data_IF_223221379240
#
_entry.id   IF_223221379240
#
_cell.length_a   1.000
_cell.length_b   1.000
_cell.length_c   1.000
_cell.angle_alpha   90.00
_cell.angle_beta   90.00
_cell.angle_gamma   90.00
#
_symmetry.space_group_name_H-M   'P 1'
#
loop_
_entity.id
_entity.type
_entity.pdbx_description
1 polymer ?
#
# COMPACT_ATOMS: atom_id res chain seq x y z
N UNK A 1 -17.24 5.28 -10.43
CA UNK A 1 -16.16 5.04 -11.72
C UNK A 1 -16.59 5.40 -13.34
N UNK A 2 -15.68 6.14 -13.73
CA UNK A 2 -16.59 6.36 -15.83
C UNK A 2 -15.86 4.56 -15.89
N UNK A 3 -16.93 4.54 -17.04
CA UNK A 3 -16.35 2.97 -17.88
C UNK A 3 -15.65 3.33 -19.22
N UNK A 4 -15.02 4.55 -19.22
CA UNK A 4 -14.30 4.59 -19.99
C UNK A 4 -12.97 4.40 -19.84
N UNK A 5 -12.25 4.66 -18.31
CA UNK A 5 -11.36 4.74 -17.85
C UNK A 5 -11.02 3.29 -17.55
N UNK A 6 -9.78 2.48 -17.90
CA UNK A 6 -9.53 1.20 -17.26
C UNK A 6 -7.59 1.51 -16.45
N UNK A 7 -7.76 1.13 -15.60
CA UNK A 7 -6.30 1.12 -14.81
C UNK A 7 -5.60 -0.23 -14.52
N UNK A 8 -4.24 -0.31 -15.06
CA UNK A 8 -3.51 -2.07 -14.73
C UNK A 8 -2.68 -1.83 -14.48
N UNK A 9 -1.98 -2.53 -13.15
CA UNK A 9 -0.88 -2.84 -12.59
C UNK A 9 -0.66 -4.15 -12.72
N UNK A 10 1.24 -4.20 -13.01
CA UNK A 10 1.60 -5.18 -13.71
C UNK A 10 3.18 -6.07 -12.75
N UNK A 11 3.26 -6.96 -12.53
CA UNK A 11 4.59 -7.65 -12.05
C UNK A 11 5.50 -6.96 -12.41
N UNK A 12 5.61 -6.32 -14.00
CA UNK A 12 6.64 -5.71 -14.31
C UNK A 12 7.27 -3.96 -13.88
N UNK A 13 6.40 -3.83 -13.07
CA UNK A 13 6.23 -2.41 -12.09
C UNK A 13 5.36 -1.02 -12.87
N UNK A 14 5.12 -1.28 -14.27
CA UNK A 14 4.07 -0.70 -14.70
C UNK A 14 2.80 -0.87 -14.20
N UNK A 15 2.32 1.03 -14.11
CA UNK A 15 0.57 1.25 -13.74
C UNK A 15 0.52 2.22 -14.72
N UNK A 16 -0.58 1.74 -15.45
CA UNK A 16 -1.20 2.05 -16.83
C UNK A 16 -2.76 2.69 -16.45
N UNK A 17 -2.63 3.90 -17.15
CA UNK A 17 -4.13 4.57 -17.06
C UNK A 17 -4.43 4.24 -18.82
N UNK A 18 -5.86 3.80 -19.11
CA UNK A 18 -6.09 4.24 -20.43
C UNK A 18 -7.22 4.45 -20.54
N UNK A 19 -7.47 4.93 -21.91
CA UNK A 19 -8.41 5.53 -22.22
C UNK A 19 -9.30 4.56 -23.10
N UNK A 20 -10.65 3.74 -22.95
CA UNK A 20 -11.17 2.55 -23.77
C UNK A 20 -11.79 2.99 -24.86
N UNK A 21 -12.57 4.36 -24.56
CA UNK A 21 -13.20 5.18 -26.10
C UNK A 21 -12.12 4.83 -26.97
N UNK A 22 -10.91 5.10 -26.89
CA UNK A 22 -9.84 5.60 -27.65
C UNK A 22 -9.46 4.55 -27.91
N UNK A 23 -9.31 3.61 -27.55
CA UNK A 23 -7.96 2.20 -26.95
C UNK A 23 -6.50 2.51 -26.98
N UNK A 24 -6.81 4.13 -26.30
CA UNK A 24 -4.95 4.62 -26.19
C UNK A 24 -4.64 4.41 -24.81
N UNK A 25 -3.09 4.41 -23.99
CA UNK A 25 -2.79 4.78 -23.03
C UNK A 25 -2.63 6.00 -22.68
N UNK A 26 -3.05 6.61 -21.54
CA UNK A 26 -3.24 7.79 -21.30
C UNK A 26 -2.19 8.29 -20.56
N UNK A 27 -1.50 7.52 -19.81
CA UNK A 27 -0.25 7.41 -19.11
C UNK A 27 0.41 6.04 -18.39
N UNK A 28 1.44 5.98 -18.15
CA UNK A 28 2.28 4.98 -17.79
C UNK A 28 2.99 5.51 -17.07
N UNK A 29 2.91 4.95 -15.49
CA UNK A 29 4.28 4.94 -14.14
C UNK A 29 4.82 3.71 -13.93
N UNK A 30 6.07 4.14 -14.02
CA UNK A 30 6.77 2.71 -13.29
C UNK A 30 7.35 2.91 -12.06
N UNK A 31 6.83 1.71 -10.73
CA UNK A 31 7.35 1.36 -9.37
C UNK A 31 8.58 1.62 -9.33
N UNK A 32 9.48 2.50 -9.14
CA UNK A 32 10.91 2.60 -8.78
C UNK A 32 11.50 2.88 -7.55
N UNK A 33 11.86 1.98 -6.80
CA UNK A 33 12.52 1.88 -5.49
C UNK A 33 13.85 2.42 -5.26
N UNK A 34 14.06 3.10 -4.76
CA UNK A 34 15.52 3.84 -4.93
C UNK A 34 16.11 2.28 -3.94
N UNK A 35 17.73 2.03 -4.57
CA UNK A 35 18.59 0.99 -4.13
C UNK A 35 18.20 -0.61 -4.59
N UNK A 36 16.97 -0.72 -4.55
CA UNK A 36 16.17 -2.09 -4.89
C UNK A 36 15.60 -2.49 -6.54
N UNK A 37 15.33 -1.33 -7.17
CA UNK A 37 14.87 -2.11 -8.75
C UNK A 37 13.35 -1.37 -8.75
N UNK A 38 13.14 -1.98 -9.78
CA UNK A 38 11.16 -1.76 -10.14
C UNK A 38 10.56 -2.84 -8.88
N UNK A 39 9.40 -2.40 -8.08
CA UNK A 39 8.53 -3.20 -7.50
C UNK A 39 7.25 -3.80 -8.01
N UNK A 40 7.47 -4.91 -7.93
CA UNK A 40 5.99 -5.99 -8.70
C UNK A 40 4.80 -5.05 -8.25
N UNK A 41 4.02 -4.35 -9.25
CA UNK A 41 2.49 -4.38 -8.42
C UNK A 41 1.57 -5.31 -8.46
N UNK A 42 0.52 -5.76 -7.54
CA UNK A 42 0.17 -7.10 -7.23
C UNK A 42 -1.16 -6.32 -7.49
N UNK A 43 -1.93 -5.24 -6.97
CA UNK A 43 -3.38 -4.91 -7.04
C UNK A 43 -3.60 -3.97 -7.36
N UNK A 44 -4.49 -2.77 -8.22
CA UNK A 44 -5.10 -1.94 -7.98
C UNK A 44 -6.61 -1.95 -7.66
N UNK A 45 -6.87 -0.47 -7.21
CA UNK A 45 -8.50 -0.39 -7.24
C UNK A 45 -8.66 1.18 -7.11
N UNK A 46 -9.58 1.52 -7.82
CA UNK A 46 -10.53 2.52 -8.13
C UNK A 46 -11.18 3.07 -6.71
N UNK A 47 -10.99 4.58 -6.62
CA UNK A 47 -11.91 5.07 -5.62
C UNK A 47 -13.12 5.26 -5.96
N UNK A 48 -14.57 5.33 -5.53
CA UNK A 48 -15.75 5.32 -5.87
C UNK A 48 -16.14 6.64 -7.14
N UNK A 49 -15.21 7.51 -6.85
CA UNK A 49 -15.73 9.09 -7.20
C UNK A 49 -14.88 8.76 -8.50
N UNK A 50 -14.17 7.98 -8.80
CA UNK A 50 -13.46 7.80 -10.13
C UNK A 50 -12.07 8.88 -10.31
N UNK A 51 -11.85 9.72 -8.89
CA UNK A 51 -10.40 10.33 -8.95
C UNK A 51 -9.16 10.27 -8.71
N UNK A 52 -9.24 8.89 -8.08
CA UNK A 52 -8.03 8.66 -7.75
C UNK A 52 -8.17 6.89 -7.78
N UNK A 53 -7.06 6.26 -8.11
CA UNK A 53 -6.52 5.06 -7.39
C UNK A 53 -5.73 4.27 -6.58
N UNK A 54 -5.45 3.28 -6.04
CA UNK A 54 -4.66 2.69 -5.17
C UNK A 54 -4.16 1.92 -5.88
N UNK A 55 -2.76 1.11 -5.77
CA UNK A 55 -2.28 0.01 -6.23
C UNK A 55 -1.40 -0.37 -4.68
N UNK A 56 -0.51 -1.27 -4.73
CA UNK A 56 0.04 -2.44 -3.81
C UNK A 56 0.93 -3.37 -4.22
N UNK A 57 2.53 -2.54 -3.86
CA UNK A 57 3.48 -3.18 -4.74
C UNK A 57 4.54 -4.91 -3.33
N UNK A 58 5.18 -4.91 -4.03
CA UNK A 58 6.14 -6.81 -3.33
C UNK A 58 7.05 -5.89 -2.13
N UNK A 59 6.80 -4.68 -1.59
CA UNK A 59 7.35 -4.19 -0.80
C UNK A 59 6.29 -4.00 -0.03
N UNK A 60 4.98 -3.95 0.28
CA UNK A 60 3.95 -3.69 0.81
C UNK A 60 4.16 -2.31 1.15
N UNK A 61 4.45 -1.44 -0.07
CA UNK A 61 4.36 0.03 -0.12
C UNK A 61 2.70 -0.12 -0.87
N UNK A 62 2.10 1.49 -0.52
CA UNK A 62 0.72 1.35 -1.11
C UNK A 62 1.20 2.63 -1.87
N UNK A 63 0.64 2.73 -3.16
CA UNK A 63 1.13 3.51 -4.36
C UNK A 63 -0.81 4.62 -4.39
N UNK A 64 -0.72 5.79 -4.03
CA UNK A 64 -1.76 6.73 -4.23
C UNK A 64 -1.76 7.18 -5.59
N UNK A 65 -2.59 7.30 -6.70
CA UNK A 65 -2.55 8.10 -7.71
C UNK A 65 -3.85 9.20 -7.65
N UNK A 66 -4.03 10.01 -8.37
CA UNK A 66 -5.07 11.14 -8.42
C UNK A 66 -5.01 12.16 -8.99
N UNK A 67 -6.22 13.21 -8.92
CA UNK A 67 -6.04 14.51 -9.28
C UNK A 67 -6.08 15.18 -8.03
N UNK A 68 -5.46 16.38 -7.77
CA UNK A 68 -5.52 17.08 -6.59
C UNK A 68 -4.18 17.15 -6.08
N UNK A 69 -3.98 18.04 -4.14
CA UNK A 69 -2.98 18.02 -3.88
C UNK A 69 -2.48 16.95 -2.73
N UNK A 70 -1.74 16.21 -2.77
CA UNK A 70 -1.18 15.57 -1.95
C UNK A 70 -1.30 15.92 -0.26
N UNK A 71 -1.17 17.62 -0.25
CA UNK A 71 -1.60 17.75 1.68
C UNK A 71 -1.55 16.67 2.34
N UNK A 72 -3.05 16.32 2.11
CA UNK A 72 -3.99 15.56 3.14
C UNK A 72 -2.66 14.03 3.19
N UNK A 73 -2.06 13.16 2.22
CA UNK A 73 -1.25 12.20 2.52
C UNK A 73 -0.11 12.62 2.96
N UNK A 74 0.38 14.02 2.96
CA UNK A 74 1.44 14.38 3.67
C UNK A 74 1.83 14.51 5.04
N UNK A 75 0.51 14.26 5.76
CA UNK A 75 0.04 14.45 7.87
C UNK A 75 0.05 12.66 7.56
N UNK A 76 0.03 11.86 6.87
CA UNK A 76 0.09 10.47 7.48
C UNK A 76 1.83 10.17 7.31
N UNK A 77 2.23 9.68 8.50
CA UNK A 77 3.72 9.17 8.77
C UNK A 77 3.51 7.89 7.55
N UNK A 78 4.10 7.99 6.52
CA UNK A 78 4.89 7.44 5.98
C UNK A 78 4.61 5.71 6.37
N UNK A 79 4.98 5.01 8.06
CA UNK A 79 4.94 3.67 7.70
C UNK A 79 4.29 3.46 8.90
N UNK A 80 3.29 2.30 8.93
CA UNK A 80 2.74 2.36 9.53
C UNK A 80 2.61 0.57 10.54
N UNK A 81 2.29 0.29 11.44
CA UNK A 81 2.63 -0.58 12.05
C UNK A 81 1.68 -0.77 13.57
N UNK A 82 1.06 -1.87 13.49
CA UNK A 82 0.83 -2.08 15.19
C UNK A 82 1.54 -1.95 16.36
N UNK A 83 1.34 -1.87 17.04
CA UNK A 83 2.24 -1.73 18.61
C UNK A 83 2.98 -2.65 19.05
N UNK A 84 2.15 -4.11 18.39
CA UNK A 84 2.65 -5.52 18.55
C UNK A 84 3.07 -6.24 17.90
N UNK A 85 3.07 -5.45 16.38
CA UNK A 85 4.02 -6.51 15.50
C UNK A 85 5.62 -6.84 15.53
N UNK A 86 5.90 -6.27 16.21
CA UNK A 86 7.46 -6.79 16.83
C UNK A 86 7.78 -7.28 18.29
N UNK A 87 6.15 -7.63 18.93
CA UNK A 87 6.64 -8.16 20.33
C UNK A 87 7.25 -9.42 20.42
N UNK A 88 8.14 -9.67 21.49
CA UNK A 88 9.08 -10.63 20.96
C UNK A 88 8.19 -12.04 21.64
N UNK A 89 8.11 -13.25 21.27
CA UNK A 89 6.93 -14.75 20.86
C UNK A 89 8.51 -15.43 21.86
N UNK A 90 7.77 -16.40 22.84
CA UNK A 90 8.04 -17.23 23.16
C UNK A 90 7.12 -18.43 23.35
N UNK A 91 8.00 -19.75 24.05
CA UNK A 91 7.08 -20.85 24.05
C UNK A 91 6.90 -21.48 25.01
N UNK A 92 5.82 -21.87 25.24
CA UNK A 92 5.77 -22.74 26.81
C UNK A 92 6.49 -23.74 27.10
N UNK A 93 5.96 -25.00 27.90
CA UNK A 93 6.12 -26.26 27.99
C UNK A 93 5.56 -27.25 27.38
N UNK A 94 4.63 -26.52 26.72
CA UNK A 94 3.63 -27.35 25.69
C UNK A 94 3.82 -26.87 24.03
N UNK A 95 5.06 -26.59 23.69
CA UNK A 95 5.47 -25.73 22.69
C UNK A 95 4.34 -24.55 21.93
N UNK A 96 3.15 -23.91 23.07
CA UNK A 96 2.10 -23.20 22.54
C UNK A 96 3.00 -22.07 22.56
N UNK A 97 2.84 -21.07 21.20
CA UNK A 97 3.64 -19.69 21.12
C UNK A 97 2.77 -18.49 21.49
N UNK A 98 3.19 -17.77 22.54
CA UNK A 98 2.98 -16.83 23.71
C UNK A 98 3.59 -15.55 23.16
N UNK A 99 2.74 -14.57 23.35
CA UNK A 99 3.75 -13.06 23.42
C UNK A 99 4.38 -13.29 24.92
N UNK A 100 5.36 -12.19 25.11
CA UNK A 100 6.57 -12.41 26.17
C UNK A 100 6.13 -11.92 27.01
N UNK A 101 5.71 -10.35 26.74
CA UNK A 101 5.27 -9.52 28.38
C UNK A 101 4.08 -10.06 28.76
N UNK A 102 2.89 -10.66 28.55
CA UNK A 102 1.67 -10.83 28.79
C UNK A 102 1.60 -12.33 28.73
N UNK A 103 2.36 -13.05 28.96
CA UNK A 103 2.17 -14.67 28.87
C UNK A 103 0.74 -15.09 27.74
N UNK A 104 0.05 -14.33 27.07
CA UNK A 104 -0.76 -14.72 26.35
C UNK A 104 -0.88 -15.42 24.84
N UNK A 105 -1.57 -15.92 24.35
CA UNK A 105 -1.21 -16.24 23.00
C UNK A 105 -1.74 -14.97 22.11
N UNK A 106 -1.00 -14.92 21.21
CA UNK A 106 -1.68 -13.61 20.30
C UNK A 106 -2.99 -13.44 20.07
N UNK A 107 -3.55 -14.40 19.22
CA UNK A 107 -5.24 -14.25 19.21
C UNK A 107 -5.81 -14.02 19.56
N UNK A 108 -5.23 -14.25 21.36
CA UNK A 108 -6.33 -13.54 22.66
C UNK A 108 -5.93 -12.12 23.24
N UNK A 109 -4.77 -11.83 22.75
CA UNK A 109 -4.28 -10.41 23.15
C UNK A 109 -5.95 -9.20 22.81
N UNK A 110 -5.98 -8.48 23.23
CA UNK A 110 -7.16 -6.75 22.69
C UNK A 110 -6.57 -6.58 21.84
N UNK A 111 -7.11 -6.11 20.95
CA UNK A 111 -6.82 -5.30 19.51
C UNK A 111 -5.49 -4.13 19.74
N UNK A 112 -4.82 -4.35 18.76
CA UNK A 112 -3.66 -3.64 18.59
C UNK A 112 -3.98 -2.02 18.37
N UNK A 113 -3.26 -0.99 18.86
CA UNK A 113 -3.51 0.38 17.85
C UNK A 113 -1.89 0.67 17.38
N UNK A 114 -2.29 1.55 16.12
CA UNK A 114 -1.87 1.96 15.33
C UNK A 114 -0.52 2.65 15.45
N UNK A 115 0.91 2.15 15.17
CA UNK A 115 1.76 3.37 15.16
C UNK A 115 2.60 3.82 14.32
N UNK A 116 2.80 5.10 14.13
CA UNK A 116 3.46 6.11 13.27
C UNK A 116 4.93 5.54 13.05
N UNK A 117 5.67 4.95 12.53
CA UNK A 117 6.98 5.08 12.03
C UNK A 117 7.80 4.63 10.89
N UNK A 118 7.33 5.89 9.79
CA UNK A 118 7.89 6.30 8.72
C UNK A 118 7.99 5.11 7.31
N UNK A 119 7.28 5.17 6.44
CA UNK A 119 7.02 5.14 4.70
C UNK A 119 8.00 5.19 3.43
N UNK A 120 7.35 5.24 2.55
CA UNK A 120 7.39 5.79 1.19
C UNK A 120 5.89 5.97 0.38
N UNK A 121 5.60 7.17 0.93
CA UNK A 121 4.10 7.35 0.30
C UNK A 121 4.84 8.24 -1.45
N UNK A 122 4.58 7.04 -2.13
CA UNK A 122 4.90 7.74 -3.46
C UNK A 122 3.78 8.15 -4.09
N UNK A 123 3.49 9.62 -4.25
CA UNK A 123 1.97 9.72 -4.99
C UNK A 123 2.63 10.28 -6.03
N UNK A 124 2.24 10.24 -7.02
CA UNK A 124 2.08 10.49 -8.24
C UNK A 124 1.24 11.39 -9.10
N UNK A 125 1.03 12.67 -9.44
CA UNK A 125 0.11 13.80 -9.64
C UNK A 125 0.16 13.07 -11.56
N UNK A 126 -1.20 13.18 -11.61
CA UNK A 126 -1.48 12.81 -13.00
C UNK A 126 -1.98 14.43 -13.95
N UNK A 127 -1.68 15.22 -13.40
CA UNK A 127 -1.52 16.37 -14.29
C UNK A 127 -1.17 16.39 -15.16
N UNK A 128 -1.13 17.23 -16.62
CA UNK A 128 -0.69 17.15 -17.77
C UNK A 128 0.81 17.75 -17.85
#
# INVERSE_FOLDING_TARGET
ANPRVLFSAGHDGNVIVWDLARGVKIRSYFNMIEGQGHGAVFDCKCSPDGQHFACTDSHGHLLIFGFGSSSEYDKIADQMFFHSDYRPLIRDANNFVLDEQTQQAPHLMPPPFLVMLMVILIHQDIRD
#
